data_IF_754790048391
#
_entry.id   IF_754790048391
#
_cell.length_a   1.000
_cell.length_b   1.000
_cell.length_c   1.000
_cell.angle_alpha   90.00
_cell.angle_beta   90.00
_cell.angle_gamma   90.00
#
_symmetry.space_group_name_H-M   'P 1'
#
loop_
_entity.id
_entity.type
_entity.pdbx_description
1 polymer ?
#
# COMPACT_ATOMS: atom_id res chain seq x y z
N UNK A 1 9.00 -4.61 9.25
CA UNK A 1 10.69 -5.11 8.93
C UNK A 1 11.09 -3.94 8.41
N UNK A 2 10.34 -3.99 6.94
CA UNK A 2 11.23 -2.99 5.89
C UNK A 2 11.21 -1.70 6.46
N UNK A 3 10.75 -0.73 7.15
CA UNK A 3 10.49 0.50 7.82
C UNK A 3 11.89 1.18 9.20
N UNK A 4 12.31 -0.13 9.95
CA UNK A 4 13.02 0.07 10.62
C UNK A 4 14.32 -0.23 10.15
N UNK A 5 14.57 -1.15 9.43
CA UNK A 5 15.77 -1.61 8.05
C UNK A 5 16.05 0.33 7.64
N UNK A 6 15.12 1.01 6.90
CA UNK A 6 14.85 2.11 6.04
C UNK A 6 15.79 2.83 6.89
N UNK A 7 15.06 3.12 8.47
CA UNK A 7 15.54 3.89 9.43
C UNK A 7 16.98 3.66 10.13
N UNK A 8 17.12 2.20 9.71
CA UNK A 8 18.71 2.29 10.40
C UNK A 8 20.00 2.50 9.22
N UNK A 9 18.94 2.12 8.05
CA UNK A 9 20.28 2.99 6.73
C UNK A 9 20.31 4.22 6.84
N UNK A 10 18.76 5.19 7.13
CA UNK A 10 19.30 6.66 7.35
C UNK A 10 20.01 7.24 8.44
N UNK A 11 20.03 6.32 9.29
CA UNK A 11 21.05 6.99 10.95
C UNK A 11 22.43 6.46 10.28
N UNK A 12 22.57 5.47 9.53
CA UNK A 12 23.87 5.03 9.04
C UNK A 12 24.57 5.89 8.03
N UNK A 13 23.96 6.88 7.12
CA UNK A 13 24.40 7.45 5.76
C UNK A 13 24.59 8.98 7.09
N UNK A 14 23.63 9.30 8.22
CA UNK A 14 24.15 10.74 8.50
C UNK A 14 25.28 10.64 9.56
N UNK A 15 25.71 9.70 10.06
CA UNK A 15 26.67 8.86 10.32
C UNK A 15 28.18 9.44 9.55
N UNK A 16 27.87 9.00 8.71
CA UNK A 16 29.12 8.79 7.33
C UNK A 16 29.16 10.17 6.99
N UNK A 17 28.15 10.74 6.72
CA UNK A 17 28.06 12.59 6.84
C UNK A 17 28.80 13.36 7.91
N UNK A 18 28.61 13.17 8.88
CA UNK A 18 29.19 13.46 10.22
C UNK A 18 30.35 13.09 10.02
N UNK A 19 31.09 12.41 9.49
CA UNK A 19 32.57 11.66 9.66
C UNK A 19 33.44 12.38 8.27
N UNK A 20 32.32 12.61 7.62
CA UNK A 20 33.30 13.90 6.44
C UNK A 20 33.39 14.94 6.78
N UNK A 21 31.93 15.71 7.96
CA UNK A 21 32.29 16.85 8.14
C UNK A 21 33.42 16.83 8.89
N UNK A 22 33.82 16.51 9.50
CA UNK A 22 34.69 16.02 11.05
C UNK A 22 36.20 15.97 10.65
N UNK A 23 36.35 15.75 9.28
CA UNK A 23 37.16 15.59 8.28
C UNK A 23 37.24 16.67 7.62
N UNK A 24 36.72 17.79 7.45
CA UNK A 24 36.53 18.66 6.72
C UNK A 24 37.12 20.11 8.03
N UNK A 25 36.88 19.28 9.33
CA UNK A 25 37.09 20.59 10.30
C UNK A 25 38.34 20.10 10.60
N UNK A 26 39.24 18.89 10.69
CA UNK A 26 40.49 18.43 10.95
C UNK A 26 41.37 19.27 9.74
N UNK A 27 40.87 18.98 8.91
CA UNK A 27 41.72 19.98 7.81
C UNK A 27 41.94 21.44 7.65
N UNK A 28 40.66 21.91 7.87
CA UNK A 28 40.62 23.06 8.34
C UNK A 28 41.86 23.63 9.52
N UNK A 29 42.00 22.63 10.57
CA UNK A 29 43.10 23.30 11.60
C UNK A 29 44.81 22.70 11.30
N UNK A 30 44.76 22.15 10.09
CA UNK A 30 45.70 21.50 9.51
C UNK A 30 46.19 20.02 10.39
N UNK A 31 45.56 19.60 10.57
CA UNK A 31 45.71 18.26 11.43
C UNK A 31 46.51 17.10 10.38
N UNK A 32 45.71 17.16 9.72
CA UNK A 32 45.52 16.32 8.77
C UNK A 32 45.90 16.66 7.35
N UNK A 33 47.25 15.91 6.46
CA UNK A 33 47.81 16.13 5.27
C UNK A 33 46.69 15.90 4.00
N UNK A 34 46.70 16.41 2.69
CA UNK A 34 45.84 16.39 1.83
C UNK A 34 45.35 14.92 1.39
N UNK A 35 46.71 14.28 1.40
CA UNK A 35 46.77 12.85 0.56
C UNK A 35 45.63 12.13 1.37
N UNK A 36 46.04 12.12 2.59
CA UNK A 36 45.26 11.26 4.05
C UNK A 36 43.83 11.62 3.72
N UNK A 37 43.39 12.82 3.60
CA UNK A 37 41.92 13.44 3.96
C UNK A 37 41.52 12.70 2.46
N UNK A 38 42.32 12.92 1.39
CA UNK A 38 41.27 12.83 -0.18
C UNK A 38 41.22 10.94 -0.37
N UNK A 39 42.10 10.01 0.60
CA UNK A 39 42.23 8.54 0.83
C UNK A 39 40.94 8.17 1.55
N UNK A 40 40.62 9.12 3.06
CA UNK A 40 39.23 8.62 3.52
C UNK A 40 38.37 9.46 3.49
N UNK A 41 37.90 10.85 2.72
CA UNK A 41 36.76 11.10 1.77
C UNK A 41 36.41 10.43 0.72
N UNK A 42 37.60 9.74 0.09
CA UNK A 42 36.67 8.88 -0.80
C UNK A 42 36.08 7.59 -0.82
N UNK A 43 36.62 7.27 0.58
CA UNK A 43 36.01 5.77 1.17
C UNK A 43 34.73 5.99 2.17
N UNK A 44 34.81 7.15 2.20
CA UNK A 44 33.26 7.63 3.07
C UNK A 44 32.20 7.97 1.87
N UNK A 45 32.93 8.24 1.17
CA UNK A 45 32.06 8.82 0.13
C UNK A 45 31.13 7.25 -0.81
N UNK A 46 32.13 6.46 -0.99
CA UNK A 46 32.01 5.14 -1.74
C UNK A 46 31.01 4.87 -0.53
N UNK A 47 31.43 4.25 0.80
CA UNK A 47 30.07 3.83 1.99
C UNK A 47 28.72 4.76 1.36
N UNK A 48 29.20 5.79 1.58
CA UNK A 48 27.74 6.88 1.50
C UNK A 48 26.81 6.31 0.37
N UNK A 49 27.26 6.39 -1.20
CA UNK A 49 26.66 6.25 -2.39
C UNK A 49 26.19 4.62 -2.25
N UNK A 50 27.46 3.89 -1.74
CA UNK A 50 26.36 2.54 -1.39
C UNK A 50 24.86 2.26 -0.40
N UNK A 51 25.34 2.71 0.49
CA UNK A 51 24.03 3.30 1.55
C UNK A 51 23.15 3.76 0.68
N UNK A 52 23.17 4.74 0.05
CA UNK A 52 21.92 5.85 -1.19
C UNK A 52 21.23 4.68 -1.70
N UNK A 53 22.31 3.63 -2.23
CA UNK A 53 21.69 2.79 -3.24
C UNK A 53 20.68 1.96 -2.87
N UNK A 54 21.25 1.28 -1.46
CA UNK A 54 20.48 0.44 -1.22
C UNK A 54 18.88 1.06 -0.37
N UNK A 55 18.92 2.17 0.21
CA UNK A 55 17.72 3.39 1.11
C UNK A 55 16.95 3.12 -0.56
N UNK A 56 17.24 3.48 -1.52
CA UNK A 56 16.50 3.57 -3.16
C UNK A 56 16.12 2.11 -3.77
N UNK A 57 17.08 1.31 -3.45
CA UNK A 57 16.14 0.24 -4.28
C UNK A 57 15.26 -0.42 -3.29
N UNK A 58 14.90 0.20 -1.89
CA UNK A 58 14.13 -0.24 -0.97
C UNK A 58 12.90 0.67 -1.36
N UNK A 59 13.16 1.47 -1.17
CA UNK A 59 12.02 2.99 -1.32
C UNK A 59 11.29 2.39 -2.96
N UNK A 60 12.36 1.98 -3.86
CA UNK A 60 11.42 1.89 -5.45
C UNK A 60 10.66 0.58 -4.76
N UNK A 61 11.50 -0.74 -4.46
CA UNK A 61 10.74 -1.66 -4.74
C UNK A 61 9.06 -1.19 -3.64
N UNK A 62 8.78 -0.88 -2.47
CA UNK A 62 7.94 -0.27 -1.84
C UNK A 62 6.98 0.32 -2.76
N UNK A 63 7.60 1.65 -3.74
CA UNK A 63 6.93 1.76 -4.70
C UNK A 63 5.71 1.25 -5.81
N UNK A 64 6.84 0.27 -5.99
CA UNK A 64 5.82 -0.64 -7.06
C UNK A 64 5.26 -2.03 -6.44
N UNK A 65 6.07 -2.12 -5.07
CA UNK A 65 4.59 -3.30 -4.23
C UNK A 65 2.88 -2.46 -3.95
N UNK A 66 3.20 -0.75 -3.83
CA UNK A 66 1.94 -0.24 -3.83
C UNK A 66 1.25 -0.31 -5.23
N UNK A 67 1.69 0.10 -6.19
CA UNK A 67 1.44 0.10 -7.87
C UNK A 67 0.61 -1.34 -7.73
N UNK A 68 1.34 -1.90 -7.38
CA UNK A 68 0.70 -3.84 -7.68
C UNK A 68 -0.59 -3.87 -7.36
N UNK A 69 -0.57 -3.51 -5.57
CA UNK A 69 -2.04 -3.53 -5.28
C UNK A 69 -3.05 -2.53 -5.79
N UNK A 70 -2.75 -1.40 -6.03
CA UNK A 70 -3.68 -0.65 -6.52
C UNK A 70 -3.81 -1.22 -7.36
N UNK A 71 -3.24 -1.55 -8.71
CA UNK A 71 -3.92 -1.91 -9.91
C UNK A 71 -4.75 -3.78 -9.86
N UNK A 72 -4.30 -4.63 -8.81
CA UNK A 72 -5.01 -5.45 -8.31
C UNK A 72 -6.63 -5.39 -7.86
N UNK A 73 -6.26 -3.86 -6.70
CA UNK A 73 -7.50 -3.21 -6.18
C UNK A 73 -8.73 -2.76 -7.23
N UNK A 74 -8.02 -2.13 -8.24
CA UNK A 74 -8.69 -1.35 -9.16
C UNK A 74 -9.65 -2.44 -10.08
N UNK A 75 -8.54 -3.70 -10.65
CA UNK A 75 -9.07 -4.78 -11.05
C UNK A 75 -9.77 -5.78 -10.80
N UNK A 76 -10.23 -5.84 -9.14
CA UNK A 76 -10.96 -6.32 -8.37
C UNK A 76 -12.71 -5.60 -8.61
N UNK A 77 -12.28 -3.92 -8.21
CA UNK A 77 -13.29 -3.58 -8.12
C UNK A 77 -14.57 -3.29 -9.19
N UNK A 78 -13.36 -2.67 -10.91
CA UNK A 78 -13.68 -2.66 -11.89
C UNK A 78 -14.90 -4.05 -12.59
N UNK A 79 -14.31 -5.47 -11.96
CA UNK A 79 -13.84 -6.72 -12.53
C UNK A 79 -15.52 -7.42 -12.99
N UNK A 80 -16.34 -6.93 -11.84
CA UNK A 80 -18.28 -7.33 -12.00
C UNK A 80 -18.31 -6.56 -13.40
N UNK A 81 -18.45 -5.53 -12.93
CA UNK A 81 -19.08 -5.00 -14.61
C UNK A 81 -18.60 -4.48 -15.48
N UNK A 82 -17.28 -4.51 -16.26
CA UNK A 82 -16.03 -5.26 -17.16
C UNK A 82 -16.74 -6.82 -17.67
N UNK A 83 -16.78 -7.34 -16.92
CA UNK A 83 -17.16 -8.63 -17.37
C UNK A 83 -18.64 -9.09 -17.59
N UNK A 84 -19.29 -8.51 -17.29
CA UNK A 84 -21.10 -7.95 -17.54
C UNK A 84 -21.05 -7.87 -18.84
N UNK A 85 -20.40 -6.26 -19.13
CA UNK A 85 -20.52 -5.35 -20.12
C UNK A 85 -19.88 -5.79 -21.60
N UNK A 86 -18.49 -6.28 -21.59
CA UNK A 86 -17.74 -6.33 -22.36
C UNK A 86 -17.74 -7.58 -23.32
N UNK A 87 -17.08 -7.33 -24.60
CA UNK A 87 -17.05 -8.39 -25.67
C UNK A 87 -16.67 -9.76 -25.10
N UNK A 88 -16.94 -10.77 -26.10
CA UNK A 88 -16.21 -12.42 -25.75
C UNK A 88 -14.58 -12.68 -25.33
N UNK A 89 -13.83 -11.11 -26.47
CA UNK A 89 -12.51 -11.17 -26.65
C UNK A 89 -12.22 -10.53 -25.03
N UNK A 90 -12.79 -9.39 -24.40
CA UNK A 90 -12.92 -8.65 -22.86
C UNK A 90 -12.74 -9.61 -21.61
N UNK A 91 -13.80 -10.14 -21.90
CA UNK A 91 -14.39 -11.63 -21.09
C UNK A 91 -13.02 -12.86 -20.80
N UNK A 92 -12.81 -13.52 -21.72
CA UNK A 92 -11.51 -14.29 -22.05
C UNK A 92 -10.29 -13.73 -21.07
N UNK A 93 -10.03 -12.19 -20.92
CA UNK A 93 -8.79 -11.53 -21.08
C UNK A 93 -8.95 -11.16 -19.58
N UNK A 94 -10.50 -10.94 -18.77
CA UNK A 94 -10.55 -10.65 -17.90
C UNK A 94 -10.41 -12.35 -17.08
N UNK A 95 -10.92 -13.11 -17.19
CA UNK A 95 -10.66 -14.74 -17.18
C UNK A 95 -9.31 -14.99 -17.00
N UNK A 96 -8.33 -14.95 -17.71
CA UNK A 96 -7.02 -15.05 -17.97
C UNK A 96 -6.06 -14.14 -16.67
N UNK A 97 -6.52 -13.27 -16.25
CA UNK A 97 -5.96 -12.39 -15.15
C UNK A 97 -6.83 -12.31 -13.67
N UNK A 98 -7.77 -13.60 -13.98
CA UNK A 98 -8.36 -13.61 -12.60
C UNK A 98 -7.75 -14.62 -11.86
N UNK A 99 -7.08 -15.73 -12.66
CA UNK A 99 -6.27 -16.83 -12.54
C UNK A 99 -5.85 -17.47 -12.91
N UNK A 100 -5.18 -18.80 -12.43
CA UNK A 100 -4.61 -19.82 -13.34
C UNK A 100 -5.64 -20.95 -13.23
N UNK A 101 -5.20 -21.56 -13.79
CA UNK A 101 -5.97 -23.60 -14.01
C UNK A 101 -7.49 -23.52 -14.34
N UNK A 102 -7.52 -23.06 -15.16
CA UNK A 102 -9.49 -22.63 -15.60
C UNK A 102 -9.29 -23.98 -15.96
N UNK A 103 -10.62 -24.86 -15.37
CA UNK A 103 -11.38 -26.36 -15.85
C UNK A 103 -12.46 -25.81 -15.54
N UNK A 104 -13.34 -27.17 -16.67
CA UNK A 104 -14.94 -26.82 -16.41
C UNK A 104 -15.33 -27.96 -15.82
N UNK A 105 -15.78 -28.20 -15.12
CA UNK A 105 -16.73 -29.43 -14.63
C UNK A 105 -17.84 -29.23 -14.34
N UNK A 106 -18.91 -30.04 -14.39
CA UNK A 106 -20.53 -29.89 -14.60
C UNK A 106 -20.96 -28.93 -14.48
N UNK A 107 -20.71 -28.10 -16.01
CA UNK A 107 -21.21 -26.77 -16.09
C UNK A 107 -20.49 -25.66 -14.75
N UNK A 108 -19.65 -25.98 -14.25
CA UNK A 108 -18.73 -24.82 -13.15
C UNK A 108 -17.81 -24.57 -14.00
N UNK A 109 -17.34 -22.94 -13.93
CA UNK A 109 -15.86 -22.96 -14.40
C UNK A 109 -15.02 -22.46 -12.77
N UNK A 110 -14.12 -23.59 -12.29
CA UNK A 110 -13.60 -23.38 -11.79
C UNK A 110 -11.75 -22.84 -11.69
N UNK A 111 -11.75 -22.04 -10.82
CA UNK A 111 -10.57 -20.95 -11.29
C UNK A 111 -9.80 -20.96 -10.11
N UNK A 112 -8.59 -21.01 -10.05
CA UNK A 112 -7.32 -21.35 -9.10
C UNK A 112 -7.19 -19.05 -8.78
N UNK A 113 -7.29 -18.56 -8.02
CA UNK A 113 -7.24 -17.14 -8.06
C UNK A 113 -5.52 -16.93 -8.02
N UNK A 114 -5.44 -15.80 -8.50
CA UNK A 114 -3.65 -15.01 -8.47
C UNK A 114 -3.96 -14.59 -7.18
N UNK A 115 -2.63 -15.03 -6.68
CA UNK A 115 -2.39 -14.38 -5.21
C UNK A 115 -2.89 -13.22 -4.66
N UNK A 116 -2.75 -12.34 -5.78
CA UNK A 116 -2.90 -10.79 -5.24
C UNK A 116 -4.24 -10.49 -5.37
N UNK A 117 -5.65 -11.56 -5.75
CA UNK A 117 -6.66 -11.63 -5.02
C UNK A 117 -6.97 -12.29 -4.20
N UNK A 118 -6.44 -13.57 -3.45
CA UNK A 118 -6.51 -13.94 -2.40
C UNK A 118 -7.34 -13.72 -1.35
N UNK A 119 -6.92 -12.44 -1.06
CA UNK A 119 -7.49 -11.30 0.32
C UNK A 119 -9.22 -11.08 0.11
N UNK A 120 -9.36 -10.67 -1.39
CA UNK A 120 -10.62 -10.05 -1.64
C UNK A 120 -11.53 -11.94 -0.96
N UNK A 121 -11.11 -12.55 -1.39
CA UNK A 121 -11.83 -13.75 -1.13
C UNK A 121 -11.94 -14.13 0.57
N UNK A 122 -10.66 -14.17 1.17
CA UNK A 122 -10.86 -14.68 2.21
C UNK A 122 -11.45 -13.51 3.31
N UNK A 123 -11.49 -12.40 2.87
CA UNK A 123 -12.39 -11.07 3.86
C UNK A 123 -13.49 -10.68 3.14
N UNK A 124 -14.13 -11.93 1.85
CA UNK A 124 -15.71 -10.97 1.74
C UNK A 124 -16.62 -11.47 2.35
N UNK A 125 -16.54 -12.92 2.98
CA UNK A 125 -17.38 -12.92 4.27
C UNK A 125 -17.43 -12.23 5.50
N UNK A 126 -15.84 -12.27 6.28
CA UNK A 126 -16.53 -11.12 7.26
C UNK A 126 -16.99 -9.58 7.34
N UNK A 127 -16.43 -9.41 5.73
CA UNK A 127 -16.96 -7.82 5.29
C UNK A 127 -18.40 -8.16 4.98
N UNK A 128 -18.98 -8.68 4.77
CA UNK A 128 -20.67 -8.80 3.89
C UNK A 128 -21.05 -8.81 5.59
N UNK A 129 -20.64 -9.58 6.65
CA UNK A 129 -21.86 -10.02 8.21
C UNK A 129 -21.32 -8.52 8.61
N UNK A 130 -20.53 -7.65 8.65
CA UNK A 130 -20.16 -6.33 9.44
C UNK A 130 -20.88 -5.12 8.80
N UNK A 131 -20.67 -5.19 6.98
CA UNK A 131 -21.47 -4.42 6.48
C UNK A 131 -23.26 -4.37 6.86
N UNK A 132 -23.91 -5.86 6.77
CA UNK A 132 -25.30 -5.85 7.28
C UNK A 132 -25.16 -5.64 8.27
N UNK A 133 -24.52 -5.50 9.69
CA UNK A 133 -24.97 -4.81 11.35
C UNK A 133 -24.57 -3.38 11.02
N UNK A 134 -23.70 -2.66 9.62
CA UNK A 134 -23.69 -1.35 9.68
C UNK A 134 -25.08 -0.86 9.20
N UNK A 135 -26.34 -1.33 8.05
CA UNK A 135 -27.01 -1.05 8.10
C UNK A 135 -28.23 -0.24 9.09
N UNK A 136 -29.21 0.28 8.58
CA UNK A 136 -29.56 0.90 9.30
C UNK A 136 -31.24 -0.27 9.24
N UNK A 137 -31.46 -0.95 10.58
CA UNK A 137 -32.61 -1.93 10.31
C UNK A 137 -33.60 -1.24 9.83
N UNK A 138 -34.27 -2.06 8.70
CA UNK A 138 -35.28 -1.47 8.06
C UNK A 138 -36.46 -1.52 8.93
N UNK A 139 -37.00 -0.35 9.76
CA UNK A 139 -37.80 -0.06 10.45
C UNK A 139 -39.00 0.27 9.33
N UNK A 140 -40.01 -0.91 9.81
CA UNK A 140 -41.08 -0.63 8.47
C UNK A 140 -41.68 -0.02 9.08
N UNK A 141 -41.67 1.54 8.39
CA UNK A 141 -42.37 2.89 8.64
C UNK A 141 -44.02 2.06 8.80
N UNK A 142 -44.12 1.78 9.74
CA UNK A 142 -45.44 1.90 10.27
C UNK A 142 -46.04 3.03 10.52
N UNK A 143 -46.62 3.71 9.39
CA UNK A 143 -47.45 5.41 8.92
C UNK A 143 -48.75 4.69 9.74
N UNK A 144 -49.09 4.77 10.89
CA UNK A 144 -49.97 4.90 11.64
C UNK A 144 -50.43 6.66 11.58
N UNK A 145 -51.35 7.03 10.56
CA UNK A 145 -52.22 8.34 10.36
C UNK A 145 -52.41 8.65 11.90
N UNK A 146 -52.10 9.26 12.87
CA UNK A 146 -52.50 9.55 14.33
C UNK A 146 -51.44 10.97 14.78
N UNK A 147 -52.16 12.07 14.15
CA UNK A 147 -51.99 13.34 14.86
C UNK A 147 -50.31 14.14 15.44
N UNK A 148 -49.77 14.72 14.87
CA UNK A 148 -49.42 15.65 15.42
C UNK A 148 -48.01 15.40 16.38
N UNK A 149 -46.70 15.31 15.69
CA UNK A 149 -45.39 15.24 16.88
C UNK A 149 -45.03 16.96 16.55
N UNK A 150 -44.82 17.76 17.05
CA UNK A 150 -44.01 18.78 16.98
C UNK A 150 -42.38 18.42 16.91
N UNK A 151 -41.57 18.96 16.92
CA UNK A 151 -40.30 19.39 16.91
C UNK A 151 -40.14 20.55 18.24
N UNK A 152 -40.23 19.81 19.27
CA UNK A 152 -39.29 20.58 20.22
C UNK A 152 -37.63 20.26 19.92
N UNK A 153 -37.31 20.80 18.87
CA UNK A 153 -35.47 21.56 19.28
C UNK A 153 -35.28 21.89 20.79
N UNK A 154 -34.91 21.13 22.17
CA UNK A 154 -34.48 22.07 22.86
C UNK A 154 -33.13 22.56 23.06
N UNK A 155 -32.72 23.52 22.28
CA UNK A 155 -31.34 24.44 22.49
C UNK A 155 -31.26 24.73 23.92
N UNK A 156 -30.55 23.84 24.77
CA UNK A 156 -29.90 24.32 25.53
C UNK A 156 -28.24 24.15 25.89
N UNK A 157 -27.57 24.54 25.31
CA UNK A 157 -26.41 25.04 25.68
C UNK A 157 -26.33 26.72 26.51
N UNK A 158 -26.45 27.09 27.67
CA UNK A 158 -25.75 27.86 28.27
C UNK A 158 -24.50 26.97 29.61
#
# INVERSE_FOLDING_TARGET
ANEEILKQHKLNLEKEEKKISNLIDMRAEGEINKENYSKKVKNYQDSKNQIQSIINNLENGNKDLNQKVEDAFSFATNLKTKFKNGTPNEKKDILQNLGSNLFVEDRRLLVLLDLRLQPFEKYSQPLKQELARLEPLKITKHYNKVGTLVPTCSSRWT
#
